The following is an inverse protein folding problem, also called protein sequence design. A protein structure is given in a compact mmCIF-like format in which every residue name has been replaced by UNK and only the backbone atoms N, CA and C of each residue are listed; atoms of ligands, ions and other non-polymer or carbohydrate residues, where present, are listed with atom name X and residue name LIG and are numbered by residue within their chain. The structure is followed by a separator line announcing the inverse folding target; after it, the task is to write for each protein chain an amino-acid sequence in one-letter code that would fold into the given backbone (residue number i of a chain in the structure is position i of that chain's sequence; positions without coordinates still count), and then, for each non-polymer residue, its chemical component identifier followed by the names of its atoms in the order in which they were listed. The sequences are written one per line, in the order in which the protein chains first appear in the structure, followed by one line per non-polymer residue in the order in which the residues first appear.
data_IF_779341375096
#
_entry.id   IF_779341375096
#
_cell.length_a   1.000
_cell.length_b   1.000
_cell.length_c   1.000
_cell.angle_alpha   90.00
_cell.angle_beta   90.00
_cell.angle_gamma   90.00
#
_symmetry.space_group_name_H-M   'P 1'
#
loop_
_entity.id
_entity.type
_entity.pdbx_description
1 polymer ?
#
# COMPACT_ATOMS: atom_id res chain seq x y z
N UNK A 1 3.67 10.81 -3.51
CA UNK A 1 5.10 11.89 -3.52
C UNK A 1 4.56 12.94 -3.10
N UNK A 2 5.38 13.82 -2.17
CA UNK A 2 4.58 15.12 -2.36
C UNK A 2 5.88 15.75 -1.31
N UNK A 3 5.96 17.39 -1.84
CA UNK A 3 7.43 17.75 -1.47
C UNK A 3 7.03 18.83 -0.12
N UNK A 4 7.65 17.94 0.86
CA UNK A 4 7.57 18.05 2.37
C UNK A 4 8.78 18.27 2.63
N UNK A 5 9.97 18.33 1.78
CA UNK A 5 11.50 18.49 2.36
C UNK A 5 12.17 19.07 1.25
N UNK A 6 11.75 20.60 1.06
CA UNK A 6 12.30 21.62 0.47
C UNK A 6 13.42 22.13 0.98
N UNK A 7 14.41 21.66 2.10
CA UNK A 7 15.84 21.78 2.55
C UNK A 7 16.78 20.47 1.52
N UNK A 8 15.88 19.75 1.33
CA UNK A 8 16.49 18.63 0.67
C UNK A 8 16.18 18.40 -1.17
N UNK A 9 15.35 18.81 -1.39
CA UNK A 9 14.96 18.71 -2.51
C UNK A 9 14.70 20.14 -3.46
N UNK A 10 14.88 20.14 -4.77
CA UNK A 10 14.96 21.33 -5.32
C UNK A 10 13.43 21.59 -5.97
N UNK A 11 12.65 20.67 -5.77
CA UNK A 11 11.21 20.59 -6.59
C UNK A 11 10.82 19.86 -6.46
N UNK A 12 9.30 19.43 -6.77
CA UNK A 12 8.47 18.07 -7.26
C UNK A 12 9.50 17.15 -7.93
N UNK A 13 10.01 17.70 -9.31
CA UNK A 13 10.85 16.97 -10.83
C UNK A 13 11.87 16.07 -9.62
N UNK A 14 12.77 16.91 -8.93
CA UNK A 14 13.85 16.74 -8.17
C UNK A 14 13.60 14.92 -7.06
N UNK A 15 12.69 15.16 -6.57
CA UNK A 15 11.72 14.71 -5.58
C UNK A 15 11.36 12.58 -6.91
N UNK A 16 10.51 13.06 -7.69
CA UNK A 16 10.55 12.27 -9.20
C UNK A 16 11.56 11.13 -9.23
N UNK A 17 12.85 12.00 -9.36
CA UNK A 17 13.66 11.42 -9.65
C UNK A 17 14.42 10.73 -8.93
N UNK A 18 14.39 11.08 -7.46
CA UNK A 18 14.94 10.17 -6.53
C UNK A 18 13.82 8.56 -6.38
N UNK A 19 12.74 9.12 -6.62
CA UNK A 19 11.81 8.12 -5.99
C UNK A 19 12.25 7.01 -7.80
N UNK A 20 12.50 7.32 -8.45
CA UNK A 20 12.83 6.71 -10.15
C UNK A 20 13.81 6.35 -9.84
N UNK A 21 14.92 6.45 -9.62
CA UNK A 21 16.32 5.74 -9.10
C UNK A 21 16.51 4.67 -7.89
N UNK A 22 15.06 5.11 -7.15
CA UNK A 22 14.86 3.82 -6.13
C UNK A 22 13.92 2.63 -6.62
N UNK A 23 13.31 3.28 -7.22
CA UNK A 23 12.51 2.19 -8.96
C UNK A 23 13.43 0.94 -9.10
N UNK A 24 14.76 2.10 -9.84
CA UNK A 24 15.89 1.25 -10.83
C UNK A 24 16.58 0.20 -10.08
N UNK A 25 16.76 0.85 -8.87
CA UNK A 25 17.38 -0.11 -8.03
C UNK A 25 16.71 -1.65 -7.43
N UNK A 26 15.70 -1.07 -7.49
CA UNK A 26 14.61 -2.36 -7.02
C UNK A 26 14.79 -3.96 -7.56
N UNK A 27 14.82 -4.86 -6.49
CA UNK A 27 15.38 -6.43 -7.56
C UNK A 27 13.96 -7.07 -7.60
N UNK A 28 13.07 -7.08 -6.78
CA UNK A 28 11.80 -8.34 -6.79
C UNK A 28 10.53 -7.58 -7.53
N UNK A 29 9.87 -6.33 -6.67
CA UNK A 29 8.81 -5.67 -7.21
C UNK A 29 8.69 -4.34 -6.25
N UNK A 30 7.84 -3.39 -6.34
CA UNK A 30 7.36 -2.11 -5.61
C UNK A 30 5.51 -2.44 -6.08
N UNK A 31 5.55 -1.33 -4.65
CA UNK A 31 3.93 -1.82 -4.22
C UNK A 31 3.64 0.30 -4.35
N UNK A 32 3.12 0.42 -5.06
CA UNK A 32 2.56 1.69 -5.53
C UNK A 32 0.82 2.03 -4.88
N UNK A 33 0.84 3.50 -3.82
CA UNK A 33 -0.45 3.33 -3.81
C UNK A 33 -1.03 4.01 -5.31
N UNK A 34 -2.68 3.70 -6.21
CA UNK A 34 -2.62 3.83 -7.29
C UNK A 34 -3.35 5.46 -7.91
N UNK A 35 -3.53 5.48 -6.22
CA UNK A 35 -4.27 7.61 -6.88
C UNK A 35 -3.16 8.46 -6.84
N UNK A 36 -2.08 7.80 -6.22
CA UNK A 36 -0.85 8.90 -7.01
C UNK A 36 -0.40 9.24 -8.15
N UNK A 37 -0.74 10.02 -8.55
CA UNK A 37 -0.70 10.21 -10.42
C UNK A 37 0.94 10.83 -10.39
N UNK A 38 1.98 11.04 -9.29
CA UNK A 38 3.03 11.21 -9.99
C UNK A 38 3.90 9.57 -10.00
N UNK A 39 3.02 8.31 -9.42
CA UNK A 39 3.46 7.19 -9.23
C UNK A 39 3.30 6.11 -10.42
N UNK A 40 2.24 6.78 -10.99
CA UNK A 40 1.81 6.13 -12.46
C UNK A 40 2.59 5.84 -13.28
N UNK A 41 3.72 7.13 -13.17
CA UNK A 41 4.75 7.46 -13.99
C UNK A 41 5.82 6.58 -13.93
N UNK A 42 5.76 6.08 -13.04
CA UNK A 42 7.50 5.52 -12.41
C UNK A 42 7.84 4.60 -13.36
N UNK A 43 9.28 4.85 -14.02
CA UNK A 43 9.87 3.67 -14.60
C UNK A 43 10.11 2.67 -13.89
N UNK A 44 9.99 1.33 -14.35
CA UNK A 44 10.88 0.34 -13.38
C UNK A 44 11.11 -0.80 -14.28
N UNK A 45 12.19 -1.88 -13.75
CA UNK A 45 12.53 -3.06 -14.74
C UNK A 45 12.29 -4.03 -13.61
N UNK A 46 10.89 -3.94 -13.03
CA UNK A 46 10.59 -4.96 -12.05
C UNK A 46 9.09 -5.04 -11.64
N UNK A 47 8.19 -5.79 -11.81
CA UNK A 47 6.91 -5.88 -11.12
C UNK A 47 6.57 -4.45 -10.36
N UNK A 48 5.61 -3.70 -10.90
CA UNK A 48 4.75 -2.87 -9.78
C UNK A 48 3.64 -3.12 -9.76
N UNK A 49 3.35 -3.34 -8.67
CA UNK A 49 2.01 -3.62 -7.87
C UNK A 49 1.02 -2.32 -7.61
N UNK A 50 -0.06 -2.40 -8.06
CA UNK A 50 -1.01 -1.10 -7.98
C UNK A 50 -1.86 -1.75 -6.59
N UNK A 51 -1.81 -0.98 -5.71
CA UNK A 51 -2.97 -1.07 -4.53
C UNK A 51 -3.56 0.09 -4.10
N UNK A 52 -5.36 -0.19 -4.02
CA UNK A 52 -5.50 0.89 -3.20
C UNK A 52 -7.30 0.26 -3.12
N UNK A 53 -8.06 1.24 -3.48
CA UNK A 53 -9.69 1.30 -3.60
C UNK A 53 -10.47 1.07 -4.86
N UNK A 54 -9.72 1.32 -5.96
CA UNK A 54 -9.89 1.28 -7.10
C UNK A 54 -9.95 0.04 -8.03
N UNK A 55 -11.02 0.10 -8.58
CA UNK A 55 -11.25 -1.43 -9.52
C UNK A 55 -10.13 -1.70 -10.66
N UNK A 56 -9.15 -0.90 -10.90
CA UNK A 56 -8.10 -1.60 -11.59
C UNK A 56 -7.03 -1.28 -10.93
N UNK A 57 -6.94 -1.58 -9.48
CA UNK A 57 -5.78 -1.30 -8.51
C UNK A 57 -5.73 -3.55 -8.39
N UNK A 58 -4.57 -4.01 -8.47
CA UNK A 58 -4.06 -5.75 -8.15
C UNK A 58 -4.24 -6.02 -6.94
N UNK A 59 -3.89 -4.76 -5.76
CA UNK A 59 -4.33 -5.09 -4.48
C UNK A 59 -5.55 -4.19 -4.10
N UNK A 60 -6.37 -4.49 -3.79
CA UNK A 60 -7.97 -3.76 -3.45
C UNK A 60 -8.48 -4.00 -2.01
N UNK A 61 -8.57 -2.96 -1.30
CA UNK A 61 -9.26 -2.58 -0.06
C UNK A 61 -10.77 -2.71 -0.43
N UNK A 62 -11.79 -3.53 -0.32
CA UNK A 62 -13.11 -3.44 -0.36
C UNK A 62 -13.81 -3.89 0.51
N UNK A 63 -15.48 -2.99 0.77
CA UNK A 63 -16.14 -3.15 2.09
C UNK A 63 -15.91 -2.39 2.89
N UNK A 64 -15.01 -1.79 2.72
CA UNK A 64 -14.66 -0.93 4.43
C UNK A 64 -15.65 -0.62 5.28
N UNK A 65 -15.53 -0.48 6.41
CA UNK A 65 -16.54 -0.29 7.58
C UNK A 65 -16.04 0.26 8.70
N UNK A 66 -16.19 1.40 9.10
CA UNK A 66 -15.59 1.72 10.43
C UNK A 66 -16.45 1.19 11.48
N UNK A 67 -15.81 0.46 12.29
CA UNK A 67 -16.23 -0.40 14.30
C UNK A 67 -16.27 0.59 14.44
N UNK A 68 -16.78 0.12 15.74
CA UNK A 68 -16.33 1.05 17.41
C UNK A 68 -15.17 0.68 17.82
N UNK A 69 -13.86 -0.11 17.10
CA UNK A 69 -12.86 -0.55 17.48
C UNK A 69 -11.79 -0.20 16.62
N UNK A 70 -12.14 -0.11 15.31
CA UNK A 70 -10.70 0.80 14.46
C UNK A 70 -11.52 0.24 13.01
N UNK A 71 -11.30 -0.44 12.37
CA UNK A 71 -11.54 -0.37 10.97
C UNK A 71 -11.87 -2.00 10.06
N UNK A 72 -13.01 -2.39 9.24
CA UNK A 72 -12.77 -3.82 9.39
C UNK A 72 -12.85 -3.72 7.80
N UNK A 73 -12.91 -4.63 6.71
CA UNK A 73 -12.19 -4.65 5.19
C UNK A 73 -11.89 -6.02 4.70
N UNK A 74 -12.43 -5.95 3.23
CA UNK A 74 -12.09 -7.18 2.55
C UNK A 74 -10.85 -6.66 1.72
N UNK A 75 -10.22 -7.71 1.53
CA UNK A 75 -8.79 -7.63 0.67
C UNK A 75 -8.65 -8.61 -0.46
N UNK A 76 -8.88 -8.31 -1.98
CA UNK A 76 -8.70 -8.60 -3.00
C UNK A 76 -6.94 -8.86 -3.53
N UNK A 77 -6.93 -9.59 -4.32
CA UNK A 77 -5.73 -9.35 -5.33
C UNK A 77 -6.05 -10.04 -6.47
N UNK A 78 -5.95 -9.23 -7.52
CA UNK A 78 -7.11 -9.14 -8.42
C UNK A 78 -8.67 -9.67 -7.99
N UNK A 79 -9.04 -10.68 -8.72
CA UNK A 79 -10.29 -11.47 -8.63
C UNK A 79 -9.93 -12.35 -7.26
N UNK A 80 -8.96 -12.64 -6.58
CA UNK A 80 -8.96 -13.57 -5.40
C UNK A 80 -9.53 -12.45 -4.14
N UNK A 81 -10.42 -13.28 -3.70
CA UNK A 81 -10.34 -13.05 -2.21
C UNK A 81 -9.48 -13.16 -1.31
N UNK A 82 -8.60 -12.74 -0.12
CA UNK A 82 -7.52 -13.23 0.04
C UNK A 82 -7.88 -13.04 1.51
N UNK A 83 -8.53 -12.44 2.14
CA UNK A 83 -9.05 -12.22 3.48
C UNK A 83 -10.17 -10.99 3.86
N UNK A 84 -10.23 -10.99 4.81
CA UNK A 84 -11.04 -9.83 5.55
C UNK A 84 -10.13 -9.65 6.98
N UNK A 85 -9.84 -8.59 7.18
CA UNK A 85 -9.00 -7.95 7.94
C UNK A 85 -9.87 -6.73 9.10
N UNK A 86 -8.90 -6.95 10.37
CA UNK A 86 -9.44 -5.51 11.01
C UNK A 86 -7.99 -5.37 12.07
N UNK A 87 -8.80 -3.89 12.12
CA UNK A 87 -7.21 -3.03 12.41
C UNK A 87 -7.94 -2.02 13.57
N UNK A 88 -6.81 -1.97 14.66
CA UNK A 88 -7.38 -0.98 15.70
C UNK A 88 -7.39 0.44 15.45
N UNK A 89 -7.43 0.63 14.41
CA UNK A 89 -6.93 2.11 14.08
C UNK A 89 -8.24 2.28 12.71
N UNK A 90 -8.81 3.92 12.72
CA UNK A 90 -9.43 4.47 12.04
C UNK A 90 -9.31 5.57 10.81
N UNK A 91 -10.17 5.57 9.93
CA UNK A 91 -9.65 5.96 8.68
C UNK A 91 -9.03 5.27 7.50
N UNK A 92 -9.06 6.24 6.26
CA UNK A 92 -8.88 5.27 5.18
C UNK A 92 -7.42 5.06 4.87
N UNK A 93 -6.27 6.21 5.15
CA UNK A 93 -5.08 6.11 5.36
C UNK A 93 -4.50 4.88 6.19
N UNK A 94 -4.75 4.23 7.10
CA UNK A 94 -4.99 3.38 8.31
C UNK A 94 -4.90 2.29 7.43
N UNK A 95 -6.51 2.24 6.55
CA UNK A 95 -6.63 0.61 5.47
C UNK A 95 -5.77 0.60 4.31
N UNK A 96 -5.08 1.85 3.79
CA UNK A 96 -4.23 1.85 2.98
C UNK A 96 -2.46 1.32 3.03
N UNK A 97 -2.64 2.25 4.54
CA UNK A 97 -1.18 1.48 4.65
C UNK A 97 -1.40 -0.18 5.15
N UNK A 98 -2.31 -0.45 5.79
CA UNK A 98 -2.19 -1.50 6.79
C UNK A 98 -2.29 -2.73 5.39
N UNK A 99 -3.18 -2.25 3.76
CA UNK A 99 -3.20 -3.01 2.16
C UNK A 99 -1.58 -2.99 2.14
N UNK A 100 -1.28 -2.14 1.90
CA UNK A 100 0.41 -2.41 1.23
C UNK A 100 1.16 -3.23 2.68
N UNK A 101 0.83 -3.63 3.36
CA UNK A 101 1.81 -4.38 4.62
C UNK A 101 1.02 -5.86 3.87
N UNK A 102 -0.21 -6.09 3.96
CA UNK A 102 -0.84 -6.95 3.21
C UNK A 102 -0.45 -7.35 1.88
N UNK A 103 -0.37 -6.90 0.96
CA UNK A 103 0.09 -7.01 -0.10
C UNK A 103 1.77 -7.58 -0.56
N UNK A 104 2.53 -7.10 0.57
CA UNK A 104 3.60 -7.44 0.43
C UNK A 104 4.07 -8.58 1.56
N UNK A 105 2.98 -8.75 2.02
CA UNK A 105 2.92 -10.10 2.63
C UNK A 105 2.64 -11.07 2.29
N UNK A 106 1.66 -11.31 1.37
CA UNK A 106 1.14 -12.22 0.13
C UNK A 106 1.97 -12.37 -0.68
N UNK A 107 2.86 -11.37 -1.41
CA UNK A 107 3.88 -11.72 -2.35
C UNK A 107 4.84 -12.54 -1.90
N UNK A 108 5.40 -11.78 -0.78
CA UNK A 108 6.42 -12.86 0.14
C UNK A 108 5.79 -14.28 0.75
N UNK A 109 4.60 -14.68 0.77
CA UNK A 109 4.12 -15.81 0.86
C UNK A 109 3.71 -16.30 2.53
N UNK A 110 4.17 -15.27 3.15
CA UNK A 110 3.92 -15.14 4.53
C UNK A 110 2.18 -15.52 4.94
N UNK A 111 1.91 -16.54 5.84
CA UNK A 111 0.32 -16.52 6.20
C UNK A 111 -0.47 -15.46 6.75
N UNK A 112 -1.33 -15.43 6.27
CA UNK A 112 -1.91 -13.96 5.91
C UNK A 112 -3.03 -14.30 7.34
N UNK A 113 -3.21 -15.46 7.65
CA UNK A 113 -3.54 -15.50 9.25
C UNK A 113 -3.00 -15.17 10.31
N UNK A 114 -1.74 -14.98 10.34
CA UNK A 114 -0.73 -14.36 10.79
C UNK A 114 -0.61 -12.78 10.87
N UNK A 115 -0.56 -12.30 9.73
CA UNK A 115 -0.73 -11.12 9.26
C UNK A 115 -1.91 -10.66 10.01
N UNK A 116 -3.04 -11.10 9.47
CA UNK A 116 -4.56 -10.68 10.27
C UNK A 116 -4.30 -10.93 11.99
N UNK A 117 -4.14 -11.52 12.30
CA UNK A 117 -3.64 -11.36 13.72
C UNK A 117 -2.51 -10.24 14.32
N UNK A 118 -1.34 -10.39 13.45
CA UNK A 118 -0.10 -9.01 14.05
C UNK A 118 -0.89 -7.45 13.85
N UNK A 119 -1.46 -7.01 13.10
CA UNK A 119 -1.75 -5.77 12.44
C UNK A 119 -3.51 -5.76 13.12
N UNK A 120 -3.68 -6.69 14.71
CA UNK A 120 -4.65 -6.04 15.25
C UNK A 120 -3.93 -5.82 16.39
N UNK A 121 -2.41 -5.80 16.77
CA UNK A 121 -1.62 -5.63 17.84
C UNK A 121 -0.69 -4.65 17.85
N UNK A 122 -0.81 -4.00 16.24
CA UNK A 122 -0.42 -2.56 16.16
C UNK A 122 -0.76 -1.52 16.56
N UNK A 123 -0.27 -0.27 17.29
CA UNK A 123 -0.89 0.97 18.29
C UNK A 123 -1.06 2.03 18.23
N UNK A 124 -0.40 2.31 16.25
CA UNK A 124 0.01 2.90 15.15
C UNK A 124 1.28 3.66 15.48
N UNK A 125 1.46 4.77 14.84
CA UNK A 125 2.82 5.68 14.99
C UNK A 125 2.90 7.00 16.15
#
# INVERSE_FOLDING_TARGET
IDFDHPDYFTDIDDVRDAFETLAMQTKKGIFVWSEDENLRKLNAKVPVHYYGTKSDDDFRAENIKRTTKGSNFDVYFHDEFIGNYDIPMFGEHNVLNSLAVIAVSYMEKVDQQEIAKELLTFKGV
#
